data_IF_344637858607
#
_entry.id   IF_344637858607
#
_cell.length_a   1.000
_cell.length_b   1.000
_cell.length_c   1.000
_cell.angle_alpha   90.00
_cell.angle_beta   90.00
_cell.angle_gamma   90.00
#
_symmetry.space_group_name_H-M   'P 1'
#
loop_
_entity.id
_entity.type
_entity.pdbx_description
1 polymer ?
#
# COMPACT_ATOMS: atom_id res chain seq x y z
N UNK A 1 23.12 5.66 -2.71
CA UNK A 1 24.36 5.18 -1.81
C UNK A 1 23.52 5.09 -0.61
N UNK A 2 22.32 4.79 -0.55
CA UNK A 2 21.68 3.65 0.39
C UNK A 2 21.60 4.19 2.09
N UNK A 3 21.35 5.13 2.64
CA UNK A 3 20.71 5.24 3.44
C UNK A 3 19.22 4.53 3.78
N UNK A 4 18.85 3.86 4.89
CA UNK A 4 17.52 3.40 4.85
C UNK A 4 16.36 4.17 4.73
N UNK A 5 16.98 5.63 5.39
CA UNK A 5 15.56 6.95 4.83
C UNK A 5 15.51 7.12 3.55
N UNK A 6 16.45 6.93 3.17
CA UNK A 6 16.79 7.43 1.32
C UNK A 6 15.09 6.82 0.55
N UNK A 7 14.73 7.88 -0.45
CA UNK A 7 13.53 7.78 -1.27
C UNK A 7 13.97 6.84 -2.55
N UNK A 8 13.15 5.39 -2.49
CA UNK A 8 13.19 4.75 -3.50
C UNK A 8 12.86 5.40 -4.92
N UNK A 9 13.74 6.08 -5.75
CA UNK A 9 12.67 6.61 -6.99
C UNK A 9 13.37 5.58 -8.46
N UNK A 10 12.23 5.46 -9.40
CA UNK A 10 11.62 4.37 -10.50
C UNK A 10 12.94 5.21 -11.37
N UNK A 11 13.32 4.59 -12.15
CA UNK A 11 14.56 5.05 -13.47
C UNK A 11 14.33 3.99 -14.45
N UNK A 12 14.45 4.68 -16.01
CA UNK A 12 15.19 3.95 -16.76
C UNK A 12 16.27 3.71 -16.72
N UNK A 13 16.68 2.88 -18.00
CA UNK A 13 18.21 3.13 -18.64
C UNK A 13 17.68 3.20 -20.14
N UNK A 14 18.27 4.19 -20.96
CA UNK A 14 17.97 4.44 -22.28
C UNK A 14 19.03 4.52 -22.90
N UNK A 15 20.01 4.38 -23.94
CA UNK A 15 20.74 4.52 -24.36
C UNK A 15 22.09 4.91 -23.51
N UNK A 16 22.21 3.74 -22.60
CA UNK A 16 23.38 3.40 -21.48
C UNK A 16 22.76 5.08 -20.50
N UNK A 17 21.69 5.70 -20.75
CA UNK A 17 21.43 6.77 -19.77
C UNK A 17 20.35 6.61 -18.45
N UNK A 18 20.62 6.79 -17.82
CA UNK A 18 19.79 6.84 -16.29
C UNK A 18 19.11 8.01 -16.35
N UNK A 19 17.86 7.70 -16.46
CA UNK A 19 16.35 8.80 -16.12
C UNK A 19 15.61 8.70 -15.16
N UNK A 20 15.74 9.07 -14.50
CA UNK A 20 14.81 9.26 -13.29
C UNK A 20 13.36 9.87 -13.55
N UNK A 21 12.05 8.79 -13.14
CA UNK A 21 10.91 8.89 -13.78
C UNK A 21 10.17 9.60 -12.05
N UNK A 22 10.24 9.85 -11.32
CA UNK A 22 9.62 10.06 -10.07
C UNK A 22 10.89 11.31 -9.56
N UNK A 23 11.54 11.54 -9.85
CA UNK A 23 12.42 12.61 -9.33
C UNK A 23 11.53 13.70 -8.55
N UNK A 24 10.57 14.47 -8.93
CA UNK A 24 9.66 15.20 -8.58
C UNK A 24 8.14 14.75 -7.36
N UNK A 25 8.35 13.61 -7.24
CA UNK A 25 7.11 12.89 -6.92
C UNK A 25 7.59 12.67 -4.94
N UNK A 26 6.98 13.39 -4.08
CA UNK A 26 7.66 12.66 -3.02
C UNK A 26 6.51 11.52 -2.18
N UNK A 27 6.91 10.29 -2.85
CA UNK A 27 6.81 8.78 -2.32
C UNK A 27 7.82 7.92 -2.83
N UNK A 28 7.93 6.84 -1.60
CA UNK A 28 8.48 5.84 -1.93
C UNK A 28 8.03 4.39 -2.51
N UNK A 29 8.89 4.15 -4.13
CA UNK A 29 8.59 3.17 -4.95
C UNK A 29 8.86 1.59 -4.51
N UNK A 30 8.05 0.67 -4.67
CA UNK A 30 8.43 -0.54 -4.13
C UNK A 30 8.85 -1.38 -5.37
N UNK A 31 7.69 -2.53 -5.02
CA UNK A 31 7.72 -3.40 -6.50
C UNK A 31 7.54 -2.73 -7.67
N UNK A 32 7.96 -3.49 -9.04
CA UNK A 32 7.14 -2.63 -10.05
C UNK A 32 7.55 -3.40 -11.40
N UNK A 33 6.88 -3.45 -12.21
CA UNK A 33 6.70 -4.13 -13.49
C UNK A 33 6.29 -3.60 -15.10
N UNK A 34 7.17 -3.34 -15.97
CA UNK A 34 6.89 -3.31 -17.59
C UNK A 34 5.25 -3.37 -17.69
N UNK A 35 4.20 -3.16 -18.36
CA UNK A 35 3.19 -3.47 -19.07
C UNK A 35 3.58 -4.17 -20.30
N UNK A 36 2.77 -5.25 -20.42
CA UNK A 36 2.77 -6.31 -21.44
C UNK A 36 3.54 -5.80 -23.36
N UNK A 37 3.02 -4.36 -23.21
CA UNK A 37 3.03 -3.42 -24.40
C UNK A 37 4.16 -2.69 -24.32
N UNK A 38 5.37 -2.87 -23.19
CA UNK A 38 6.24 -2.00 -23.23
C UNK A 38 5.93 0.00 -22.71
N UNK A 39 4.07 0.25 -22.99
CA UNK A 39 4.42 1.30 -22.77
C UNK A 39 4.15 1.55 -21.62
N UNK A 40 3.79 1.36 -20.46
CA UNK A 40 3.99 1.58 -19.26
C UNK A 40 5.03 0.80 -18.28
N UNK A 41 5.09 1.43 -17.04
CA UNK A 41 5.64 0.94 -15.99
C UNK A 41 4.17 1.26 -14.85
N UNK A 42 3.68 -0.52 -14.18
CA UNK A 42 2.91 -0.25 -12.90
C UNK A 42 3.69 -0.59 -11.76
N UNK A 43 3.81 0.05 -10.33
CA UNK A 43 4.68 -0.05 -9.80
C UNK A 43 3.51 0.75 -8.37
N UNK A 44 4.21 0.27 -7.21
CA UNK A 44 3.52 0.24 -6.00
C UNK A 44 4.56 1.15 -5.01
N UNK A 45 3.63 2.25 -4.16
CA UNK A 45 4.08 3.17 -3.25
C UNK A 45 3.23 3.36 -2.26
N UNK A 46 3.97 3.97 -1.47
CA UNK A 46 3.64 4.00 0.08
C UNK A 46 2.66 5.44 -0.25
N UNK A 47 1.71 5.91 -0.04
CA UNK A 47 0.61 6.99 0.21
C UNK A 47 -0.95 6.91 0.96
N UNK A 48 -0.69 7.74 1.95
CA UNK A 48 -1.40 8.02 2.92
C UNK A 48 -1.93 7.02 3.96
N UNK A 49 -0.84 6.65 4.63
CA UNK A 49 -0.70 4.93 5.46
C UNK A 49 -1.16 3.73 4.83
N UNK A 50 -1.15 3.31 3.42
CA UNK A 50 -1.34 2.55 2.51
C UNK A 50 -0.53 2.29 1.28
N UNK A 51 -0.42 1.11 1.09
CA UNK A 51 0.60 0.75 0.03
C UNK A 51 -0.46 0.57 -1.40
N UNK A 52 -0.52 1.69 -2.20
CA UNK A 52 -1.43 1.38 -3.49
C UNK A 52 -1.00 1.79 -4.77
N UNK A 53 -1.73 1.17 -6.25
CA UNK A 53 -0.87 0.38 -7.05
C UNK A 53 -0.83 2.25 -8.15
N UNK A 54 0.01 2.28 -8.93
CA UNK A 54 -0.11 3.29 -9.63
C UNK A 54 0.83 2.80 -10.94
N UNK A 55 0.47 3.91 -12.11
CA UNK A 55 0.78 3.51 -13.39
C UNK A 55 2.21 5.07 -13.59
N UNK A 56 2.94 4.98 -15.05
CA UNK A 56 3.72 5.59 -15.08
C UNK A 56 4.03 5.79 -17.05
N UNK A 57 3.81 6.74 -17.50
CA UNK A 57 4.03 6.16 -18.89
C UNK A 57 5.42 6.94 -18.93
N UNK A 58 6.44 6.03 -19.29
CA UNK A 58 7.93 6.94 -19.29
C UNK A 58 8.29 7.34 -20.12
N UNK A 59 8.10 7.17 -21.61
CA UNK A 59 8.16 7.81 -22.71
C UNK A 59 7.08 9.44 -22.80
N UNK A 60 6.49 9.86 -21.92
CA UNK A 60 5.41 10.80 -22.34
C UNK A 60 6.21 11.82 -22.02
N UNK A 61 5.98 13.33 -22.63
CA UNK A 61 7.02 14.51 -22.54
C UNK A 61 7.00 14.98 -21.15
N UNK A 62 6.04 14.80 -20.01
CA UNK A 62 6.13 14.83 -18.90
C UNK A 62 5.57 13.54 -18.27
N UNK A 63 6.39 12.51 -17.53
CA UNK A 63 6.21 11.78 -17.31
C UNK A 63 5.00 11.88 -15.75
N UNK A 64 4.49 11.43 -15.01
CA UNK A 64 3.59 11.82 -13.83
C UNK A 64 3.10 10.26 -12.69
N UNK A 65 3.21 10.10 -12.16
CA UNK A 65 2.72 8.85 -11.25
C UNK A 65 1.36 9.12 -11.55
N UNK A 66 0.43 8.28 -11.95
CA UNK A 66 -1.38 7.91 -11.53
C UNK A 66 -1.40 7.06 -10.79
N UNK A 67 -2.18 7.25 -9.93
CA UNK A 67 -2.78 6.15 -9.07
C UNK A 67 -4.00 5.80 -9.64
N UNK A 68 -3.81 3.85 -9.39
CA UNK A 68 -4.67 3.20 -10.23
C UNK A 68 -5.71 2.60 -8.93
N UNK A 69 -5.44 2.58 -7.59
CA UNK A 69 -6.02 1.95 -6.54
C UNK A 69 -6.44 2.98 -5.04
N UNK A 70 -7.70 2.84 -4.49
CA UNK A 70 -7.29 3.19 -3.16
C UNK A 70 -8.37 2.84 -2.43
N UNK A 71 -7.72 2.40 -1.28
CA UNK A 71 -8.30 1.63 0.23
C UNK A 71 -8.01 2.03 1.18
N UNK A 72 -8.22 1.10 2.48
CA UNK A 72 -7.52 0.83 3.49
C UNK A 72 -6.82 -0.74 3.00
N UNK A 73 -5.74 -0.95 2.57
CA UNK A 73 -5.17 -2.12 2.31
C UNK A 73 -4.04 -1.72 1.77
N UNK A 74 -3.35 -2.77 1.43
CA UNK A 74 -1.69 -2.64 0.83
C UNK A 74 -1.73 -3.66 -0.48
N UNK A 75 -1.47 -2.70 -1.31
CA UNK A 75 -0.80 -3.72 -2.56
C UNK A 75 0.28 -3.92 -2.42
N UNK A 76 0.56 -5.03 -1.55
CA UNK A 76 2.62 -5.48 -1.55
C UNK A 76 3.11 -5.54 -2.67
N UNK A 77 3.08 -6.56 -3.74
CA UNK A 77 3.35 -6.69 -4.60
C UNK A 77 2.71 -6.73 -6.42
N UNK A 78 3.37 -7.03 -7.14
CA UNK A 78 2.68 -7.19 -8.67
C UNK A 78 3.57 -8.26 -8.76
N UNK A 79 2.65 -9.21 -8.98
CA UNK A 79 2.88 -10.98 -9.58
C UNK A 79 3.07 -10.77 -10.95
N UNK A 80 2.36 -10.34 -11.66
CA UNK A 80 2.76 -10.24 -13.20
C UNK A 80 0.97 -9.62 -13.76
N UNK A 81 1.05 -9.53 -15.51
CA UNK A 81 0.25 -9.04 -16.16
C UNK A 81 -0.63 -10.33 -17.09
N UNK A 82 -1.52 -10.19 -16.95
CA UNK A 82 -2.37 -11.34 -17.81
C UNK A 82 -3.19 -10.33 -18.76
N UNK A 83 -3.19 -10.12 -20.04
CA UNK A 83 -4.08 -9.15 -20.85
C UNK A 83 -4.04 -7.70 -20.08
N UNK A 84 -5.49 -7.61 -19.77
CA UNK A 84 -5.55 -6.41 -18.90
C UNK A 84 -6.10 -6.25 -17.60
N UNK A 85 -5.42 -7.54 -17.20
CA UNK A 85 -5.43 -7.73 -15.59
C UNK A 85 -4.18 -7.34 -15.03
N UNK A 86 -3.79 -7.05 -14.19
CA UNK A 86 -2.69 -7.01 -13.16
C UNK A 86 -2.96 -7.94 -11.97
N UNK A 87 -2.21 -8.89 -11.62
CA UNK A 87 -1.95 -9.87 -10.37
C UNK A 87 -1.15 -9.20 -9.48
N UNK A 88 -1.71 -9.32 -8.68
CA UNK A 88 -1.32 -8.87 -7.34
C UNK A 88 -1.65 -9.19 -5.85
N UNK A 89 -0.59 -8.81 -4.97
CA UNK A 89 -0.86 -9.45 -4.23
C UNK A 89 -1.35 -8.62 -2.80
N UNK A 90 -2.33 -8.32 -1.99
CA UNK A 90 -3.04 -7.55 -1.36
C UNK A 90 -3.63 -7.97 0.45
N UNK A 91 -3.14 -7.28 1.04
CA UNK A 91 -3.26 -7.40 2.61
C UNK A 91 -4.03 -6.09 3.28
N UNK A 92 -4.34 -6.30 4.35
CA UNK A 92 -5.05 -5.55 5.33
C UNK A 92 -4.13 -5.59 6.73
N UNK A 93 -4.51 -4.55 7.61
CA UNK A 93 -4.11 -4.89 9.42
C UNK A 93 -5.10 -6.36 9.84
N UNK A 94 -6.06 -6.64 9.20
CA UNK A 94 -7.23 -7.93 9.58
C UNK A 94 -6.74 -8.77 8.59
N UNK A 95 -6.12 -9.16 7.53
CA UNK A 95 -6.28 -10.28 7.02
C UNK A 95 -4.42 -10.80 5.84
N UNK A 96 -3.65 -11.39 6.58
CA UNK A 96 -2.67 -11.69 5.10
C UNK A 96 -2.99 -11.07 3.56
N UNK A 97 -1.90 -11.74 3.26
CA UNK A 97 -1.83 -11.51 1.88
C UNK A 97 -2.67 -13.14 1.45
N UNK A 98 -3.65 -11.90 0.12
CA UNK A 98 -4.32 -13.31 -0.86
C UNK A 98 -3.98 -12.18 -2.26
N UNK A 99 -4.23 -13.30 -3.08
CA UNK A 99 -4.17 -12.83 -5.00
C UNK A 99 -5.17 -11.90 -5.07
N UNK A 100 -5.27 -10.86 -5.75
CA UNK A 100 -6.15 -10.29 -6.69
C UNK A 100 -6.10 -10.00 -7.87
N UNK A 101 -6.96 -9.37 -8.41
CA UNK A 101 -6.91 -8.53 -10.10
C UNK A 101 -6.80 -7.56 -10.08
N UNK A 102 -6.45 -6.60 -10.71
CA UNK A 102 -7.34 -5.40 -10.97
C UNK A 102 -6.78 -5.18 -12.17
N UNK A 103 -8.28 -4.62 -13.05
CA UNK A 103 -8.87 -4.50 -14.29
C UNK A 103 -8.29 -3.42 -14.75
N UNK A 104 -7.41 -3.29 -15.64
CA UNK A 104 -6.94 -2.04 -16.62
C UNK A 104 -7.73 -1.12 -17.31
N UNK A 105 -9.00 -1.93 -17.70
CA UNK A 105 -9.97 -1.52 -18.88
C UNK A 105 -10.96 -0.74 -18.15
N UNK A 106 -10.41 -0.21 -16.85
CA UNK A 106 -11.15 0.66 -16.17
C UNK A 106 -11.17 2.02 -16.41
N UNK A 107 -11.80 3.07 -17.07
CA UNK A 107 -11.70 4.05 -17.60
C UNK A 107 -11.58 5.04 -16.41
N UNK A 108 -11.69 5.35 -15.19
CA UNK A 108 -11.49 6.20 -14.27
C UNK A 108 -10.79 4.97 -12.83
N UNK A 109 -9.97 5.92 -12.27
CA UNK A 109 -9.07 5.34 -11.11
C UNK A 109 -10.28 5.56 -9.87
N UNK A 110 -10.69 4.63 -8.55
CA UNK A 110 -9.82 3.66 -8.24
C UNK A 110 -10.38 2.48 -9.58
N UNK A 111 -9.35 1.31 -10.29
CA UNK A 111 -10.33 0.49 -10.85
C UNK A 111 -10.41 -0.74 -9.81
N UNK A 112 -10.74 -1.47 -10.44
CA UNK A 112 -11.90 -2.96 -10.26
C UNK A 112 -10.46 -3.62 -9.50
N UNK A 113 -10.99 -4.19 -8.27
CA UNK A 113 -9.91 -5.20 -7.75
C UNK A 113 -10.80 -6.50 -7.46
N UNK A 114 -10.47 -7.76 -7.81
CA UNK A 114 -11.21 -8.83 -7.62
C UNK A 114 -10.26 -9.63 -6.68
N UNK A 115 -10.68 -10.54 -5.33
CA UNK A 115 -10.04 -11.74 -5.30
C UNK A 115 -10.35 -12.64 -5.80
N UNK A 116 -8.76 -13.39 -5.88
CA UNK A 116 -8.84 -15.07 -6.26
C UNK A 116 -9.01 -15.87 -5.60
N UNK A 117 -8.05 -15.58 -4.84
CA UNK A 117 -7.22 -16.35 -3.51
C UNK A 117 -8.26 -16.56 -2.46
N UNK A 118 -8.31 -17.87 -1.37
CA UNK A 118 -9.37 -17.93 -0.46
C UNK A 118 -8.94 -18.47 0.57
N UNK A 119 -7.41 -18.76 0.46
CA UNK A 119 -6.73 -19.81 1.43
C UNK A 119 -7.19 -19.57 2.90
N UNK A 120 -7.12 -18.29 3.52
CA UNK A 120 -7.40 -18.05 4.64
C UNK A 120 -8.96 -17.99 4.83
N UNK A 121 -9.66 -17.90 4.01
CA UNK A 121 -11.27 -17.26 4.39
C UNK A 121 -11.80 -17.65 5.28
N UNK A 122 -12.01 -19.41 5.22
CA UNK A 122 -12.34 -20.34 6.21
C UNK A 122 -12.05 -20.11 7.92
N UNK A 123 -10.74 -19.69 7.92
CA UNK A 123 -9.96 -19.62 9.04
C UNK A 123 -10.45 -18.00 9.77
N UNK A 124 -10.71 -17.02 9.46
CA UNK A 124 -11.56 -15.83 9.56
C UNK A 124 -12.53 -15.49 9.47
N UNK A 125 -13.60 -16.55 9.18
CA UNK A 125 -14.93 -16.36 10.10
C UNK A 125 -15.10 -16.89 11.15
N UNK A 126 -14.15 -17.31 12.08
CA UNK A 126 -14.36 -18.03 13.57
C UNK A 126 -12.99 -16.99 14.27
N UNK A 127 -12.77 -16.19 13.55
CA UNK A 127 -11.72 -14.54 13.93
C UNK A 127 -12.08 -13.55 14.22
N UNK A 128 -12.98 -13.06 15.69
CA UNK A 128 -13.19 -11.79 15.90
C UNK A 128 -12.20 -10.68 15.03
N UNK A 129 -12.71 -9.86 14.31
CA UNK A 129 -12.01 -8.62 13.54
C UNK A 129 -12.00 -7.25 14.53
N UNK A 130 -10.89 -6.82 14.80
CA UNK A 130 -10.60 -5.47 15.00
C UNK A 130 -10.79 -4.47 14.02
N UNK A 131 -11.72 -3.55 14.31
CA UNK A 131 -11.87 -2.66 13.60
C UNK A 131 -10.77 -0.77 12.90
N UNK A 132 -10.19 -1.39 12.39
CA UNK A 132 -9.07 -0.36 12.18
C UNK A 132 -9.56 0.72 11.28
N UNK A 133 -9.17 2.03 12.05
CA UNK A 133 -9.32 3.16 11.72
C UNK A 133 -8.44 4.06 11.17
N UNK A 134 -8.66 4.93 10.38
CA UNK A 134 -7.42 6.35 10.24
C UNK A 134 -7.54 7.39 11.46
N UNK A 135 -6.69 7.78 12.08
CA UNK A 135 -6.70 9.24 12.65
C UNK A 135 -5.95 10.26 12.33
N UNK A 136 -6.28 11.41 12.18
CA UNK A 136 -5.18 12.75 11.75
C UNK A 136 -5.43 13.13 13.37
N UNK A 137 -3.78 13.37 13.50
CA UNK A 137 -3.99 13.84 15.23
C UNK A 137 -2.53 15.27 14.86
N UNK A 138 -2.73 16.25 15.18
CA UNK A 138 -1.69 17.27 16.23
C UNK A 138 -0.95 17.04 16.16
N UNK A 139 0.57 17.78 16.19
CA UNK A 139 1.48 17.05 16.54
C UNK A 139 1.57 18.58 17.49
N UNK A 140 2.72 18.69 18.19
CA UNK A 140 3.30 19.96 18.52
C UNK A 140 3.91 21.10 18.35
N UNK A 141 4.32 20.48 16.76
CA UNK A 141 4.66 22.00 16.16
C UNK A 141 3.74 22.22 14.77
N UNK A 142 2.37 21.55 15.01
CA UNK A 142 0.87 22.02 14.27
C UNK A 142 0.55 21.17 13.19
N UNK A 143 1.67 20.08 12.63
CA UNK A 143 1.38 19.52 11.98
C UNK A 143 0.66 18.29 11.52
N UNK A 144 -0.02 17.63 10.99
CA UNK A 144 -0.98 16.71 10.73
C UNK A 144 -0.19 15.17 10.41
N UNK A 145 -0.42 14.75 11.44
CA UNK A 145 0.49 13.16 11.81
C UNK A 145 -1.03 11.54 11.30
N UNK A 146 -0.77 11.12 10.72
CA UNK A 146 -1.56 10.12 10.30
C UNK A 146 -1.30 9.21 11.46
N UNK A 147 -2.48 8.56 11.67
CA UNK A 147 -2.37 7.42 12.77
C UNK A 147 -3.30 6.55 12.65
N UNK A 148 -2.98 5.02 12.85
CA UNK A 148 -3.94 3.16 12.52
C UNK A 148 -4.56 3.97 14.00
N UNK A 149 -5.51 3.47 14.22
CA UNK A 149 -6.14 3.32 15.71
C UNK A 149 -6.78 1.83 15.64
N UNK A 150 -6.06 0.68 15.82
CA UNK A 150 -6.91 -0.65 15.95
C UNK A 150 -8.40 -0.81 17.35
N UNK A 151 -9.16 -0.70 17.33
CA UNK A 151 -10.14 -1.09 17.98
C UNK A 151 -9.82 -2.53 18.39
N UNK A 152 -10.65 -3.03 20.22
CA UNK A 152 -10.74 -4.37 20.31
C UNK A 152 -11.84 -4.61 19.76
N UNK A 153 -12.73 -6.22 19.42
CA UNK A 153 -13.60 -6.71 19.19
C UNK A 153 -14.88 -6.27 20.22
N UNK A 154 -15.75 -5.95 19.40
CA UNK A 154 -16.67 -5.18 20.35
C UNK A 154 -16.44 -3.78 21.01
N UNK A 155 -15.84 -3.10 20.42
CA UNK A 155 -15.50 -2.00 20.93
C UNK A 155 -16.56 -0.83 21.54
N UNK A 156 -16.96 -0.11 22.38
CA UNK A 156 -17.58 0.44 22.69
C UNK A 156 -17.50 1.71 23.16
N UNK A 157 -17.69 2.93 22.85
CA UNK A 157 -16.90 4.57 22.85
C UNK A 157 -17.23 5.04 24.12
N UNK A 158 -18.13 3.73 25.10
CA UNK A 158 -18.48 4.39 26.75
C UNK A 158 -17.87 3.80 27.84
N UNK A 159 -16.93 2.52 27.40
CA UNK A 159 -16.19 1.92 27.77
C UNK A 159 -14.35 2.74 27.58
N UNK A 160 -13.35 2.51 29.27
CA UNK A 160 -12.36 2.74 28.74
C UNK A 160 -11.36 1.83 28.77
N UNK A 161 -10.46 1.66 27.60
CA UNK A 161 -9.95 0.45 27.28
C UNK A 161 -7.79 0.66 27.79
N UNK A 162 -7.12 -0.20 27.85
CA UNK A 162 -6.07 0.10 28.13
C UNK A 162 -5.19 0.31 26.51
N UNK A 163 -4.65 1.17 26.85
CA UNK A 163 -4.11 1.87 25.22
C UNK A 163 -2.05 1.33 24.88
N UNK A 164 -2.27 0.78 24.17
CA UNK A 164 -0.77 0.26 23.29
C UNK A 164 -0.57 1.25 22.51
N UNK A 165 0.82 1.84 22.36
CA UNK A 165 1.44 2.54 21.67
C UNK A 165 2.36 1.98 20.89
N UNK A 166 1.97 1.53 18.99
CA UNK A 166 3.31 1.00 18.78
C UNK A 166 3.85 2.65 17.54
N UNK A 167 5.16 2.30 18.00
CA UNK A 167 5.83 3.23 17.21
C UNK A 167 6.71 2.33 16.10
N UNK A 168 6.61 3.18 14.92
CA UNK A 168 7.53 3.12 13.52
C UNK A 168 8.60 3.21 13.78
N UNK A 169 9.59 2.31 13.76
CA UNK A 169 10.86 2.13 13.70
C UNK A 169 11.52 2.29 12.27
N UNK A 170 13.07 2.60 12.21
CA UNK A 170 14.07 2.66 11.31
C UNK A 170 14.64 4.10 10.71
N UNK A 171 14.22 5.21 11.37
CA UNK A 171 12.96 6.03 11.69
C UNK A 171 11.68 6.30 10.77
N UNK A 172 12.19 6.71 9.13
CA UNK A 172 11.28 7.38 8.15
C UNK A 172 11.19 6.34 7.09
N UNK A 173 10.16 5.63 7.63
CA UNK A 173 9.13 4.48 6.78
C UNK A 173 7.69 4.87 7.62
N UNK A 174 6.42 4.91 6.36
CA UNK A 174 5.16 4.93 6.73
C UNK A 174 4.83 4.00 7.10
N UNK A 175 3.64 4.28 8.19
CA UNK A 175 3.18 2.58 8.73
C UNK A 175 2.32 2.62 7.92
N UNK A 176 1.93 1.68 7.11
CA UNK A 176 1.08 1.33 5.79
C UNK A 176 0.52 0.26 6.60
N UNK A 177 -0.94 -0.68 5.99
CA UNK A 177 -1.82 -1.75 6.06
C UNK A 177 -0.85 -2.86 5.96
N UNK A 178 0.29 -3.00 6.75
CA UNK A 178 0.89 -4.27 6.95
C UNK A 178 0.44 -5.20 7.98
N UNK A 179 0.36 -6.62 7.16
CA UNK A 179 -0.29 -7.84 7.92
C UNK A 179 1.40 -8.54 8.45
N UNK A 180 1.78 -8.47 9.76
CA UNK A 180 2.33 -9.00 10.18
C UNK A 180 2.27 -10.96 11.02
N UNK A 181 2.90 -11.20 11.30
CA UNK A 181 2.59 -12.75 12.05
C UNK A 181 3.51 -12.20 13.27
N UNK A 182 4.56 -11.88 13.18
CA UNK A 182 5.42 -11.77 14.40
C UNK A 182 4.83 -10.76 15.57
N UNK A 183 4.14 -9.44 14.58
CA UNK A 183 3.82 -8.13 15.33
C UNK A 183 2.55 -7.63 14.79
N UNK A 184 1.64 -9.33 15.42
CA UNK A 184 -0.03 -9.28 14.66
C UNK A 184 -0.36 -7.89 16.12
N UNK A 185 -1.17 -6.92 15.72
CA UNK A 185 -1.50 -5.98 16.24
C UNK A 185 -3.48 -6.09 16.05
N UNK A 186 -4.23 -7.13 16.03
CA UNK A 186 -5.48 -7.87 16.03
C UNK A 186 -4.94 -8.95 17.33
N UNK A 187 -4.15 -9.05 17.36
CA UNK A 187 -3.84 -9.80 18.75
C UNK A 187 -3.42 -8.65 20.21
N UNK A 188 -3.05 -7.73 19.51
CA UNK A 188 -2.77 -7.13 20.95
C UNK A 188 -4.10 -5.99 21.38
N UNK A 189 -4.85 -6.13 20.21
CA UNK A 189 -6.31 -5.14 20.57
C UNK A 189 -7.05 -5.41 21.39
#
# INVERSE_FOLDING_TARGET
DGNEADKNDLYILLDGNRINLTASWDNTVFSYIWSNDGKKIYFTAATQGTQQLFEIEPFAKNPTPKQLTKGIFDISDILGQSGDLLVVSRNDMNRAAEIYTVNLKGRKAPLEIKQLSHINDDLYKHIAKCPVKERTIKTTDGKDMLAWVIYPPDFSPKKKYPTLLYCEGGPQSALTQFYSFRWNLQLMA
#
